data_IF_178259679395
#
_entry.id   IF_178259679395
#
_cell.length_a   1.000
_cell.length_b   1.000
_cell.length_c   1.000
_cell.angle_alpha   90.00
_cell.angle_beta   90.00
_cell.angle_gamma   90.00
#
_symmetry.space_group_name_H-M   'P 1'
#
loop_
_entity.id
_entity.type
_entity.pdbx_description
1 polymer ?
#
# COMPACT_ATOMS: atom_id res chain seq x y z
N UNK A 1 10.86 5.30 17.17
CA UNK A 1 10.69 4.65 15.99
C UNK A 1 11.41 6.34 14.43
N UNK A 2 11.95 5.79 13.79
CA UNK A 2 12.91 6.65 13.04
C UNK A 2 11.88 6.97 11.37
N UNK A 3 11.33 8.01 11.01
CA UNK A 3 10.19 8.17 10.07
C UNK A 3 9.28 7.76 10.53
N UNK A 4 8.20 9.07 10.54
CA UNK A 4 6.90 8.62 11.10
C UNK A 4 6.03 8.99 9.58
N UNK A 5 6.14 8.20 8.71
CA UNK A 5 5.43 8.06 7.37
C UNK A 5 4.81 6.57 8.01
N UNK A 6 3.50 6.43 6.62
CA UNK A 6 2.57 5.35 7.23
C UNK A 6 3.26 3.88 8.21
N UNK A 7 4.21 3.10 7.46
CA UNK A 7 4.56 2.37 8.29
C UNK A 7 5.18 2.06 9.51
N UNK A 8 5.93 3.88 9.86
CA UNK A 8 6.10 4.06 10.90
C UNK A 8 5.82 4.98 12.01
N UNK A 9 4.75 4.97 11.48
CA UNK A 9 3.57 5.61 12.44
C UNK A 9 2.52 4.76 12.56
N UNK A 10 2.33 3.97 11.89
CA UNK A 10 1.08 2.96 12.28
C UNK A 10 1.77 1.67 13.16
N UNK A 11 3.27 1.44 13.07
CA UNK A 11 4.00 0.55 13.92
C UNK A 11 4.08 1.10 15.12
N UNK A 12 4.13 2.79 14.97
CA UNK A 12 4.70 2.91 16.70
C UNK A 12 3.62 3.12 17.57
N UNK A 13 2.69 3.52 16.82
CA UNK A 13 1.04 3.97 17.34
C UNK A 13 0.74 1.98 17.95
N UNK A 14 0.41 0.96 17.37
CA UNK A 14 0.02 -0.08 17.40
C UNK A 14 1.14 -0.80 18.53
N UNK A 15 2.69 -0.25 18.79
CA UNK A 15 3.17 -1.05 19.40
C UNK A 15 3.11 -0.33 21.44
N UNK A 16 2.38 1.22 20.74
CA UNK A 16 2.18 1.99 21.93
C UNK A 16 0.91 1.43 22.86
N UNK A 17 0.28 1.22 21.68
CA UNK A 17 -0.80 0.37 22.17
C UNK A 17 -0.83 -1.22 22.97
N UNK A 18 0.07 -1.82 22.41
CA UNK A 18 0.13 -3.45 23.54
C UNK A 18 1.55 -2.76 24.47
N UNK A 19 1.55 -1.79 24.90
CA UNK A 19 2.00 -1.73 26.17
C UNK A 19 3.73 -1.10 26.15
N UNK A 20 4.16 -0.71 25.02
CA UNK A 20 5.54 0.24 24.70
C UNK A 20 5.92 1.33 25.20
N UNK A 21 6.53 2.05 25.65
CA UNK A 21 6.68 3.15 25.69
C UNK A 21 7.41 3.42 24.45
N UNK A 22 7.10 4.63 23.29
CA UNK A 22 7.50 4.98 22.05
C UNK A 22 7.43 6.34 21.39
N UNK A 23 8.73 6.38 20.83
CA UNK A 23 9.09 7.81 20.07
C UNK A 23 8.94 7.61 19.21
N UNK A 24 8.34 8.36 18.29
CA UNK A 24 8.30 8.56 16.55
C UNK A 24 8.94 10.01 16.22
N UNK A 25 9.68 9.83 15.90
CA UNK A 25 10.24 11.36 15.17
C UNK A 25 10.32 11.19 13.54
N UNK A 26 9.72 12.48 13.00
CA UNK A 26 9.89 12.28 11.75
C UNK A 26 10.93 13.87 11.56
N UNK A 27 11.70 14.56 10.31
CA UNK A 27 12.45 15.37 9.92
C UNK A 27 11.62 16.16 9.20
N UNK A 28 10.36 15.67 9.16
CA UNK A 28 9.61 17.31 8.30
C UNK A 28 8.43 17.52 9.66
N UNK A 29 8.82 18.45 9.84
CA UNK A 29 8.38 19.42 10.92
C UNK A 29 6.82 19.63 11.10
N UNK A 30 6.05 19.73 9.87
CA UNK A 30 4.82 20.06 9.55
C UNK A 30 3.82 18.53 10.20
N UNK A 31 4.75 17.13 9.87
CA UNK A 31 4.11 16.14 10.45
C UNK A 31 3.93 16.00 11.78
N UNK A 32 5.17 16.48 12.49
CA UNK A 32 5.09 16.29 13.94
C UNK A 32 4.06 17.18 14.47
N UNK A 33 4.15 18.72 13.85
CA UNK A 33 3.12 19.97 14.20
C UNK A 33 1.50 19.38 14.26
N UNK A 34 1.15 18.49 13.18
CA UNK A 34 0.20 18.06 13.28
C UNK A 34 -0.15 17.18 14.04
N UNK A 35 0.92 15.58 14.40
CA UNK A 35 0.80 15.00 15.59
C UNK A 35 0.67 15.59 16.69
N UNK A 36 1.28 16.36 16.86
CA UNK A 36 1.64 17.00 18.34
C UNK A 36 0.09 18.17 18.86
N UNK A 37 -0.46 18.39 17.57
CA UNK A 37 -1.76 19.25 17.68
C UNK A 37 -3.09 18.45 17.83
N UNK A 38 -2.82 16.86 17.27
CA UNK A 38 -3.62 15.94 18.00
C UNK A 38 -4.40 14.97 16.46
N UNK A 39 -3.86 15.87 15.19
CA UNK A 39 -4.10 15.22 14.10
C UNK A 39 -3.60 14.32 13.34
N UNK A 40 -4.17 13.27 12.55
CA UNK A 40 -2.71 12.14 12.02
C UNK A 40 -2.54 12.69 10.67
N UNK A 41 -1.31 12.63 10.15
CA UNK A 41 -0.94 13.06 8.91
C UNK A 41 -1.14 12.21 7.34
N UNK A 42 -1.67 11.13 7.89
CA UNK A 42 -1.86 9.87 7.01
C UNK A 42 -3.47 9.28 6.98
N UNK A 43 -4.06 8.81 5.79
CA UNK A 43 -5.50 8.27 6.24
C UNK A 43 -5.12 6.96 6.65
N UNK A 44 -5.61 6.12 7.26
CA UNK A 44 -5.76 4.83 8.16
C UNK A 44 -6.93 4.57 8.96
N UNK A 45 -8.03 4.14 8.84
CA UNK A 45 -8.72 3.21 9.42
C UNK A 45 -8.15 2.98 11.31
N UNK A 46 -8.86 3.92 12.17
CA UNK A 46 -8.47 3.27 13.35
C UNK A 46 -6.88 3.92 14.12
N UNK A 47 -6.60 4.62 13.38
CA UNK A 47 -4.99 5.17 13.71
C UNK A 47 -5.28 6.54 14.46
N UNK A 48 -6.16 7.33 14.26
CA UNK A 48 -6.44 8.47 15.24
C UNK A 48 -6.72 8.08 16.37
N UNK A 49 -7.68 6.87 16.67
CA UNK A 49 -8.13 6.54 18.34
C UNK A 49 -7.34 6.03 18.56
N UNK A 50 -6.07 5.18 18.30
CA UNK A 50 -5.34 4.39 18.52
C UNK A 50 -4.06 5.31 19.19
N UNK A 51 -3.63 6.48 18.53
CA UNK A 51 -3.16 7.42 18.98
C UNK A 51 -3.49 8.41 19.63
N UNK A 52 -4.36 8.57 19.93
CA UNK A 52 -6.12 9.26 20.99
C UNK A 52 -5.29 8.59 22.23
N UNK A 53 -5.81 7.07 22.33
CA UNK A 53 -5.65 6.64 23.46
C UNK A 53 -4.28 6.20 23.94
N UNK A 54 -3.25 5.97 22.95
CA UNK A 54 -1.89 6.11 23.42
C UNK A 54 -0.82 7.71 24.20
N UNK A 55 -1.82 8.24 23.40
CA UNK A 55 -1.35 9.81 24.06
C UNK A 55 -1.90 10.03 25.36
N UNK A 56 -3.05 9.56 25.46
CA UNK A 56 -3.37 9.83 27.14
C UNK A 56 -3.13 8.93 27.94
N UNK A 57 -2.76 7.83 27.48
CA UNK A 57 -1.78 6.83 28.82
C UNK A 57 -0.14 7.37 28.62
N UNK A 58 0.46 8.50 28.04
CA UNK A 58 1.72 8.54 28.09
C UNK A 58 2.68 7.55 27.56
N UNK A 59 2.45 7.21 26.21
CA UNK A 59 2.93 5.75 25.76
C UNK A 59 3.37 6.10 24.45
N UNK A 60 2.69 7.44 23.56
CA UNK A 60 3.97 7.52 22.55
C UNK A 60 3.43 9.27 22.55
N UNK A 61 5.25 9.99 21.95
CA UNK A 61 5.63 10.80 22.07
C UNK A 61 6.12 11.49 20.29
N UNK A 62 5.95 12.37 20.32
CA UNK A 62 6.60 12.88 18.84
C UNK A 62 7.73 13.71 18.88
N UNK A 63 9.12 14.02 17.65
CA UNK A 63 9.70 14.81 17.83
C UNK A 63 10.47 14.94 16.15
N UNK A 64 10.80 16.01 16.15
CA UNK A 64 11.05 16.41 15.22
C UNK A 64 12.72 16.45 14.60
N UNK A 65 13.38 16.08 16.32
CA UNK A 65 14.73 15.55 16.27
C UNK A 65 15.45 14.52 16.79
N UNK A 66 15.48 13.34 15.80
CA UNK A 66 16.10 11.66 16.23
C UNK A 66 17.13 12.03 17.41
N UNK A 67 18.15 12.83 17.21
CA UNK A 67 19.27 13.05 17.94
C UNK A 67 18.61 13.04 19.41
N UNK A 68 17.91 13.87 19.59
CA UNK A 68 17.27 13.97 21.16
C UNK A 68 16.55 12.59 21.59
N UNK A 69 16.38 11.83 20.86
CA UNK A 69 15.52 10.65 21.25
C UNK A 69 16.50 9.12 21.27
N UNK A 70 17.26 9.36 20.56
CA UNK A 70 18.02 8.10 20.58
C UNK A 70 18.50 7.38 21.57
N UNK A 71 19.15 7.91 22.63
CA UNK A 71 19.63 7.92 23.91
C UNK A 71 19.08 7.23 24.68
N UNK A 72 17.53 7.76 24.84
CA UNK A 72 16.36 7.35 25.62
C UNK A 72 15.81 5.84 24.92
N UNK A 73 15.95 5.55 24.27
CA UNK A 73 15.38 4.23 23.49
C UNK A 73 16.52 2.95 23.45
N UNK A 74 16.17 1.75 23.76
CA UNK A 74 16.81 0.67 24.09
C UNK A 74 17.38 -0.61 22.42
N UNK A 75 15.64 -0.13 21.98
CA UNK A 75 15.30 -0.72 20.11
C UNK A 75 14.96 1.12 19.30
N UNK A 76 15.46 0.79 18.37
CA UNK A 76 15.38 2.06 17.19
C UNK A 76 15.00 1.13 15.84
N UNK A 77 13.68 1.22 15.18
CA UNK A 77 13.21 1.04 14.35
C UNK A 77 13.21 2.07 13.04
N UNK A 78 13.86 2.02 11.73
CA UNK A 78 14.37 2.58 10.91
C UNK A 78 13.26 2.18 10.16
N UNK A 79 12.47 3.46 9.61
CA UNK A 79 10.93 3.42 8.90
C UNK A 79 11.15 4.40 7.84
N UNK A 80 12.06 4.50 7.75
CA UNK A 80 12.52 5.52 6.45
C UNK A 80 12.13 5.54 4.72
N UNK A 81 11.72 6.28 4.21
CA UNK A 81 11.37 6.37 2.62
C UNK A 81 12.48 5.76 2.32
N UNK A 82 12.46 4.52 0.95
CA UNK A 82 13.34 4.41 0.04
C UNK A 82 12.51 4.03 -1.51
N UNK A 83 12.64 5.92 -1.46
CA UNK A 83 12.21 6.02 -3.02
C UNK A 83 13.17 5.41 -4.36
N UNK A 84 13.02 4.96 -5.54
CA UNK A 84 13.48 4.56 -6.68
C UNK A 84 14.29 5.59 -7.62
N UNK A 85 15.33 5.17 -7.35
CA UNK A 85 16.19 6.24 -8.10
C UNK A 85 15.68 6.01 -10.07
N UNK A 86 16.59 6.85 -10.85
CA UNK A 86 16.17 6.54 -12.15
C UNK A 86 16.63 5.75 -12.60
N UNK A 87 17.89 4.95 -11.99
CA UNK A 87 18.14 3.27 -12.32
C UNK A 87 17.41 2.51 -12.36
N UNK A 88 16.27 2.99 -11.42
CA UNK A 88 15.57 1.51 -10.60
C UNK A 88 15.84 0.72 -9.22
N UNK A 89 17.22 1.35 -8.70
CA UNK A 89 17.90 1.31 -7.34
C UNK A 89 17.13 1.94 -6.18
N UNK A 90 16.52 1.66 -5.00
CA UNK A 90 16.12 2.20 -3.84
C UNK A 90 17.17 2.84 -3.53
N UNK A 91 16.81 4.09 -3.61
CA UNK A 91 17.67 5.54 -2.83
C UNK A 91 17.88 5.16 -1.38
N UNK A 92 18.83 4.98 -1.13
CA UNK A 92 19.19 4.57 0.60
C UNK A 92 20.29 5.42 1.10
N UNK A 93 19.94 6.97 0.69
CA UNK A 93 20.68 8.13 1.36
C UNK A 93 20.11 8.19 2.71
N UNK A 94 18.67 7.95 3.03
CA UNK A 94 17.85 8.20 4.03
C UNK A 94 18.24 7.76 5.14
N UNK A 95 18.60 6.21 4.89
CA UNK A 95 18.83 5.28 6.07
C UNK A 95 20.25 5.65 6.24
N UNK A 96 21.48 5.36 5.33
CA UNK A 96 22.79 5.83 5.62
C UNK A 96 22.66 7.38 6.56
N UNK A 97 21.89 8.31 6.42
CA UNK A 97 21.85 9.47 6.76
C UNK A 97 21.28 9.15 8.86
N UNK A 98 20.41 8.05 8.90
CA UNK A 98 19.72 7.79 10.11
C UNK A 98 21.08 6.76 11.19
N UNK A 99 21.67 5.95 10.30
CA UNK A 99 23.03 5.09 10.74
C UNK A 99 24.25 6.14 11.26
N UNK A 100 24.11 7.26 10.57
CA UNK A 100 25.20 8.02 11.50
C UNK A 100 24.89 8.77 11.90
N UNK A 101 23.36 9.60 12.02
CA UNK A 101 22.84 9.87 13.76
C UNK A 101 22.74 8.95 14.36
N UNK A 102 22.13 7.64 14.75
CA UNK A 102 22.44 6.65 15.50
C UNK A 102 23.84 6.83 15.89
N UNK A 103 24.54 6.59 15.31
CA UNK A 103 25.98 6.11 15.65
C UNK A 103 26.64 7.04 16.38
N UNK A 104 26.32 8.61 16.09
CA UNK A 104 26.83 9.59 17.00
C UNK A 104 26.61 9.93 18.30
N UNK A 105 24.67 9.64 18.53
CA UNK A 105 24.23 9.60 19.57
C UNK A 105 23.89 9.12 20.30
N UNK A 106 24.60 7.99 20.17
CA UNK A 106 23.78 6.65 20.91
C UNK A 106 25.18 6.71 21.83
N UNK A 107 24.42 6.81 23.02
CA UNK A 107 25.46 6.57 24.84
C UNK A 107 25.89 5.46 25.34
N UNK A 108 25.24 4.19 24.51
CA UNK A 108 24.87 2.91 25.05
C UNK A 108 24.65 1.85 23.62
N UNK A 109 24.64 0.35 24.01
CA UNK A 109 24.42 -0.17 23.00
C UNK A 109 22.98 -0.07 22.62
N UNK A 110 22.55 -0.76 21.35
CA UNK A 110 21.23 -0.37 20.72
C UNK A 110 20.93 -1.80 19.28
N UNK A 111 19.73 -1.92 19.61
CA UNK A 111 19.54 -2.64 18.80
C UNK A 111 18.76 -1.81 17.63
N UNK A 112 19.54 -2.01 16.42
CA UNK A 112 18.70 -1.24 15.63
C UNK A 112 17.66 -2.18 14.48
N UNK A 113 16.64 -1.82 14.14
CA UNK A 113 16.05 -2.83 13.17
C UNK A 113 15.38 -1.87 11.85
N UNK A 114 16.08 -3.01 10.62
CA UNK A 114 15.64 -1.92 9.30
C UNK A 114 14.19 -2.75 9.14
N UNK A 115 13.02 -1.55 8.93
CA UNK A 115 11.17 -2.03 8.69
C UNK A 115 11.10 -1.54 7.55
N UNK A 116 12.04 -0.56 7.16
CA UNK A 116 11.96 -0.21 5.48
C UNK A 116 12.35 -1.39 4.93
N UNK A 117 11.28 -0.97 3.37
CA UNK A 117 11.66 -2.39 2.69
C UNK A 117 12.70 -2.18 1.79
N UNK A 118 14.00 -2.60 1.44
CA UNK A 118 14.92 -2.41 1.39
C UNK A 118 16.11 -3.62 0.48
N UNK A 119 16.68 -3.16 -0.49
CA UNK A 119 17.30 -4.57 -1.37
C UNK A 119 18.05 -5.30 -0.45
N UNK A 120 18.16 -6.92 -0.87
CA UNK A 120 18.64 -7.84 0.39
C UNK A 120 20.42 -7.09 0.24
N UNK A 121 20.65 -7.03 1.21
CA UNK A 121 22.10 -7.10 2.09
C UNK A 121 22.32 -5.03 2.51
N UNK A 122 21.01 -4.65 2.65
CA UNK A 122 21.18 -3.40 3.13
C UNK A 122 21.68 -3.34 4.94
N UNK A 123 20.51 -4.28 5.17
CA UNK A 123 20.66 -4.95 6.50
C UNK A 123 22.72 -4.57 6.94
N UNK A 124 23.46 -5.44 6.07
CA UNK A 124 24.61 -5.93 6.38
C UNK A 124 25.19 -4.22 5.98
N UNK A 125 24.88 -3.82 4.95
CA UNK A 125 25.61 -2.28 4.52
C UNK A 125 25.30 -1.65 5.89
N UNK A 126 24.21 -1.29 6.16
CA UNK A 126 23.84 -0.91 7.86
C UNK A 126 24.72 -1.27 8.86
N UNK A 127 24.69 -2.12 9.21
CA UNK A 127 25.69 -2.99 10.10
C UNK A 127 26.95 -2.15 10.06
N UNK A 128 27.44 -2.34 8.87
CA UNK A 128 28.67 -1.75 8.58
C UNK A 128 29.20 -0.11 8.19
N UNK A 129 28.26 0.74 8.44
CA UNK A 129 27.90 2.17 8.17
C UNK A 129 27.89 2.12 9.69
N UNK A 130 27.28 1.35 11.21
CA UNK A 130 27.31 1.50 11.68
C UNK A 130 28.53 1.97 12.73
N UNK A 131 29.51 0.61 12.58
CA UNK A 131 30.47 0.17 12.94
C UNK A 131 31.91 1.09 12.35
N UNK A 132 31.33 1.92 11.60
CA UNK A 132 32.32 2.77 10.59
C UNK A 132 31.81 4.16 11.65
N UNK A 133 30.81 4.75 12.14
CA UNK A 133 30.58 5.74 12.52
C UNK A 133 30.31 5.82 13.93
N UNK A 134 30.43 4.66 14.70
CA UNK A 134 30.60 4.96 15.90
C UNK A 134 32.18 4.28 16.38
N UNK A 135 33.33 4.74 15.48
CA UNK A 135 34.79 4.11 15.51
C UNK A 135 34.58 5.12 17.50
N UNK A 136 34.82 6.55 17.06
CA UNK A 136 35.01 7.17 17.92
C UNK A 136 34.44 6.91 19.70
N UNK A 137 33.16 6.43 19.59
CA UNK A 137 32.49 6.47 20.81
C UNK A 137 32.95 5.05 21.26
N UNK A 138 32.97 4.10 20.49
CA UNK A 138 33.34 2.71 20.86
C UNK A 138 32.34 1.84 21.06
N UNK A 139 31.07 2.34 20.39
CA UNK A 139 29.57 1.64 21.09
C UNK A 139 29.33 0.62 19.95
N UNK A 140 29.04 -0.57 20.41
CA UNK A 140 28.54 -1.43 19.45
C UNK A 140 26.70 -1.33 19.56
N UNK A 141 26.50 -1.75 18.11
CA UNK A 141 25.08 -1.60 17.77
C UNK A 141 24.60 -3.20 17.12
N UNK A 142 23.40 -3.93 17.54
CA UNK A 142 22.69 -5.07 17.03
C UNK A 142 21.96 -4.52 15.52
N UNK A 143 22.10 -5.37 14.70
CA UNK A 143 20.79 -5.03 13.79
C UNK A 143 20.14 -5.77 13.28
N UNK A 144 18.79 -5.96 13.10
CA UNK A 144 18.02 -7.21 12.23
C UNK A 144 17.14 -6.36 11.81
N UNK A 145 16.70 -7.18 10.61
CA UNK A 145 15.22 -6.77 9.65
C UNK A 145 14.53 -7.59 10.17
N UNK A 146 13.61 -6.33 10.27
CA UNK A 146 11.55 -6.63 10.60
C UNK A 146 10.91 -6.37 9.35
N UNK A 147 10.88 -6.90 8.22
CA UNK A 147 9.99 -6.03 6.88
C UNK A 147 8.45 -6.32 7.88
N UNK A 148 7.83 -5.23 7.50
CA UNK A 148 6.45 -5.01 7.54
C UNK A 148 5.75 -5.89 6.39
N UNK A 149 3.74 -5.91 6.76
CA UNK A 149 3.42 -6.83 5.72
C UNK A 149 1.86 -6.06 5.64
N UNK A 150 2.09 -5.09 5.87
CA UNK A 150 1.19 -4.09 6.53
C UNK A 150 0.19 -4.00 4.96
N UNK A 151 -0.83 -3.25 5.65
CA UNK A 151 -1.63 -3.40 4.12
C UNK A 151 -2.72 -1.70 3.99
N UNK A 152 -2.44 -0.77 3.50
CA UNK A 152 -2.80 0.41 3.97
C UNK A 152 -4.17 0.03 4.11
N UNK A 153 -5.33 1.00 4.88
CA UNK A 153 -6.77 1.04 5.16
C UNK A 153 -7.13 -0.09 5.65
N UNK A 154 -5.82 -1.10 6.32
CA UNK A 154 -6.17 -2.46 7.19
C UNK A 154 -4.98 -2.68 8.14
N UNK A 155 -4.24 -1.46 7.83
CA UNK A 155 -2.79 -1.67 8.80
C UNK A 155 -2.46 -1.60 10.24
N UNK A 156 -3.46 -1.21 10.95
CA UNK A 156 -3.41 -1.21 12.38
C UNK A 156 -4.15 -2.73 12.47
N UNK A 157 -4.73 -3.07 11.71
CA UNK A 157 -5.23 -4.59 12.27
C UNK A 157 -4.59 -5.66 11.78
N UNK A 158 -3.53 -5.20 10.78
CA UNK A 158 -2.67 -6.36 10.31
C UNK A 158 -1.73 -5.99 11.02
N UNK A 159 -1.08 -5.47 11.71
CA UNK A 159 -0.27 -5.13 12.54
C UNK A 159 -0.60 -6.10 13.88
N UNK A 160 -1.82 -5.59 14.87
CA UNK A 160 -2.52 -6.82 15.94
C UNK A 160 -2.63 -7.89 15.41
N UNK A 161 -3.39 -8.28 14.38
CA UNK A 161 -3.31 -9.72 13.84
C UNK A 161 -2.82 -9.70 12.41
N UNK A 162 -1.09 -9.76 12.65
CA UNK A 162 -0.32 -10.69 11.37
C UNK A 162 -0.40 -11.99 11.60
N UNK A 163 -0.60 -12.28 10.32
CA UNK A 163 -0.56 -13.80 9.43
C UNK A 163 1.23 -14.58 10.42
N UNK A 164 1.72 -13.30 10.60
CA UNK A 164 3.32 -13.92 10.91
C UNK A 164 4.31 -13.25 11.08
N UNK A 165 5.27 -12.90 12.00
CA UNK A 165 6.20 -11.65 12.10
C UNK A 165 7.81 -12.24 11.68
N UNK A 166 8.46 -11.61 10.75
CA UNK A 166 9.62 -12.18 10.15
C UNK A 166 10.62 -10.98 10.81
N UNK A 167 11.28 -11.85 11.34
CA UNK A 167 12.75 -11.27 11.80
C UNK A 167 14.40 -11.93 11.27
N UNK A 168 15.08 -11.28 10.87
CA UNK A 168 16.03 -11.19 10.46
C UNK A 168 17.11 -10.89 11.27
N UNK A 169 18.36 -11.78 11.71
CA UNK A 169 18.62 -11.64 13.30
C UNK A 169 20.44 -12.41 12.44
N UNK A 170 21.20 -12.30 13.19
CA UNK A 170 22.34 -12.45 13.29
C UNK A 170 22.70 -13.27 14.69
N UNK A 171 21.87 -13.07 15.83
CA UNK A 171 22.79 -13.46 16.95
C UNK A 171 21.04 -13.54 18.18
N UNK A 172 21.22 -14.70 18.87
CA UNK A 172 19.59 -14.47 19.61
C UNK A 172 19.59 -13.52 20.72
N UNK A 173 20.72 -12.61 20.72
CA UNK A 173 20.11 -11.57 21.59
C UNK A 173 19.37 -10.77 21.06
N UNK A 174 19.65 -10.34 19.62
CA UNK A 174 18.49 -9.85 18.40
C UNK A 174 17.25 -10.24 18.64
N UNK A 175 17.20 -11.37 18.32
CA UNK A 175 16.43 -12.27 18.37
C UNK A 175 15.18 -12.50 19.64
N UNK A 176 15.78 -12.62 20.90
CA UNK A 176 14.76 -12.03 22.37
C UNK A 176 14.37 -11.08 22.22
N UNK A 177 15.36 -9.86 22.12
CA UNK A 177 14.71 -8.57 22.19
C UNK A 177 13.61 -8.20 21.47
N UNK A 178 13.43 -8.74 19.82
CA UNK A 178 12.92 -8.49 18.96
C UNK A 178 11.33 -9.18 19.43
N UNK A 179 11.38 -10.73 20.03
CA UNK A 179 10.43 -11.58 20.51
C UNK A 179 9.63 -10.85 21.61
N UNK A 180 10.44 -10.29 22.54
CA UNK A 180 9.76 -9.13 24.06
C UNK A 180 8.94 -7.93 23.20
N UNK A 181 9.63 -7.30 22.30
CA UNK A 181 8.73 -6.25 21.79
C UNK A 181 7.68 -7.06 21.20
N UNK A 182 7.44 -8.01 20.35
CA UNK A 182 6.00 -8.87 19.89
C UNK A 182 5.36 -9.40 20.57
N UNK A 183 6.04 -9.70 22.03
CA UNK A 183 5.18 -11.02 22.96
C UNK A 183 3.93 -10.90 22.88
N UNK A 184 3.59 -9.55 23.51
CA UNK A 184 1.90 -9.36 23.70
C UNK A 184 0.91 -9.61 21.98
N UNK A 185 1.55 -9.20 20.60
CA UNK A 185 0.63 -9.40 19.61
C UNK A 185 0.99 -11.26 19.75
N UNK A 186 2.20 -11.96 19.29
CA UNK A 186 2.47 -13.04 19.68
C UNK A 186 1.61 -14.09 20.57
N UNK A 187 1.30 -13.66 22.15
CA UNK A 187 0.49 -14.47 22.70
C UNK A 187 -0.81 -13.55 22.70
N UNK A 188 -1.39 -12.86 22.08
CA UNK A 188 -3.05 -12.51 21.83
C UNK A 188 -2.94 -11.37 22.94
N UNK A 189 -2.12 -11.08 24.35
CA UNK A 189 -2.27 -10.62 24.85
C UNK A 189 -2.15 -9.02 25.48
N UNK A 190 -3.47 -8.38 24.51
CA UNK A 190 -3.94 -6.85 24.12
C UNK A 190 -5.25 -6.60 24.23
N UNK A 191 -5.55 -5.17 24.20
CA UNK A 191 -7.06 -4.77 24.23
C UNK A 191 -6.96 -4.47 22.47
N UNK A 192 -7.76 -5.12 21.65
CA UNK A 192 -7.56 -4.70 20.61
C UNK A 192 -8.62 -3.85 20.34
N UNK A 193 -8.01 -2.53 19.89
CA UNK A 193 -8.89 -1.90 19.36
C UNK A 193 -9.84 -1.60 18.10
N UNK A 194 -9.46 -2.50 17.13
CA UNK A 194 -10.20 -2.56 16.08
C UNK A 194 -11.55 -3.64 15.93
N UNK A 195 -11.75 -4.58 17.18
CA UNK A 195 -12.50 -5.57 16.76
C UNK A 195 -13.18 -5.37 18.28
N UNK A 196 -14.41 -4.58 18.40
CA UNK A 196 -15.03 -4.33 19.71
C UNK A 196 -15.89 -5.89 19.94
N UNK A 197 -15.28 -6.25 20.84
CA UNK A 197 -15.84 -7.54 21.78
C UNK A 197 -14.77 -8.56 21.58
N UNK A 198 -14.65 -9.02 20.44
CA UNK A 198 -13.75 -10.52 19.99
C UNK A 198 -12.79 -10.31 18.50
N UNK A 199 -11.33 -10.79 19.05
CA UNK A 199 -10.77 -10.51 18.07
C UNK A 199 -10.90 -11.87 17.50
N UNK A 200 -10.48 -12.07 15.65
CA UNK A 200 -10.28 -12.65 14.45
C UNK A 200 -10.06 -14.29 15.54
N UNK A 201 -10.89 -15.08 15.71
CA UNK A 201 -11.00 -16.63 15.84
C UNK A 201 -9.44 -17.08 14.90
N UNK A 202 -8.50 -17.42 15.29
CA UNK A 202 -7.61 -18.09 14.31
C UNK A 202 -6.20 -18.55 14.84
N UNK A 203 -5.06 -19.08 14.25
CA UNK A 203 -4.19 -19.35 14.93
C UNK A 203 -3.01 -17.96 15.45
N UNK A 204 -2.09 -18.37 16.45
CA UNK A 204 -1.70 -17.38 16.90
C UNK A 204 -0.51 -17.06 15.68
N UNK A 205 -0.02 -15.70 15.69
CA UNK A 205 0.97 -15.46 14.43
C UNK A 205 2.61 -16.10 14.50
N UNK A 206 2.54 -16.40 13.24
CA UNK A 206 3.93 -17.70 13.26
C UNK A 206 5.50 -16.94 13.62
N UNK A 207 5.92 -16.85 14.10
CA UNK A 207 7.35 -16.26 14.81
C UNK A 207 8.33 -16.49 13.61
N UNK A 208 8.59 -16.15 12.82
CA UNK A 208 9.70 -16.69 11.06
C UNK A 208 11.14 -16.04 11.85
N UNK A 209 12.15 -17.02 12.61
CA UNK A 209 13.50 -16.26 12.29
C UNK A 209 14.28 -16.66 11.29
N UNK A 210 15.69 -15.66 10.51
CA UNK A 210 15.80 -16.35 9.39
C UNK A 210 17.17 -15.15 9.54
N UNK A 211 17.18 -14.98 8.71
CA UNK A 211 19.00 -14.14 8.56
C UNK A 211 18.89 -12.60 7.97
N UNK A 212 19.24 -11.78 8.14
CA UNK A 212 19.14 -10.90 7.74
C UNK A 212 18.60 -10.60 5.82
N UNK A 213 19.39 -10.90 5.39
CA UNK A 213 19.44 -10.89 3.92
C UNK A 213 17.83 -11.78 3.46
N UNK A 214 17.31 -13.01 4.03
CA UNK A 214 16.44 -13.64 3.85
C UNK A 214 15.26 -12.82 4.20
N UNK A 215 15.19 -12.00 5.78
CA UNK A 215 13.77 -11.75 6.16
C UNK A 215 13.79 -10.25 5.05
N UNK A 216 15.14 -9.32 3.87
CA UNK A 216 14.40 -8.65 3.15
C UNK A 216 14.29 -9.30 1.77
N UNK A 217 14.86 -10.76 1.71
CA UNK A 217 14.00 -10.88 0.27
C UNK A 217 12.98 -11.35 0.75
N UNK A 218 12.14 -12.19 1.83
CA UNK A 218 10.92 -12.38 1.95
C UNK A 218 9.92 -11.42 1.43
N UNK A 219 10.02 -9.86 1.95
CA UNK A 219 9.13 -8.86 1.81
C UNK A 219 9.69 -8.72 0.37
N UNK A 220 10.01 -8.32 -1.13
CA UNK A 220 10.12 -8.23 -2.12
C UNK A 220 9.67 -9.50 -2.53
N UNK A 221 9.98 -10.97 -2.26
CA UNK A 221 9.14 -12.06 -3.17
C UNK A 221 7.73 -11.65 -2.22
N UNK A 222 7.33 -11.81 -1.49
CA UNK A 222 5.97 -11.48 -1.52
C UNK A 222 5.88 -11.35 -2.33
N UNK A 223 5.25 -9.39 -2.07
CA UNK A 223 4.87 -8.29 -2.58
C UNK A 223 4.97 -8.33 -4.25
N UNK A 224 5.94 -8.97 -4.84
CA UNK A 224 6.18 -9.41 -6.66
C UNK A 224 5.37 -10.51 -6.81
N UNK A 225 4.98 -11.43 -5.65
CA UNK A 225 4.31 -12.59 -5.82
C UNK A 225 2.86 -12.42 -5.80
N UNK A 226 2.30 -11.68 -5.08
CA UNK A 226 1.09 -11.02 -5.41
C UNK A 226 0.84 -10.06 -6.27
N UNK A 227 1.90 -9.36 -7.00
CA UNK A 227 1.62 -8.34 -8.24
C UNK A 227 1.51 -9.01 -8.98
N UNK A 228 2.43 -10.48 -9.42
CA UNK A 228 2.23 -11.50 -10.31
C UNK A 228 0.64 -12.41 -10.06
N UNK A 229 0.62 -12.55 -9.26
CA UNK A 229 -0.92 -13.10 -9.42
C UNK A 229 -2.17 -12.14 -9.72
N UNK A 230 -2.15 -10.48 -9.84
CA UNK A 230 -2.86 -9.84 -10.40
C UNK A 230 -2.82 -9.80 -11.82
N UNK A 231 -1.66 -9.83 -12.31
CA UNK A 231 -1.37 -9.49 -13.59
C UNK A 231 -1.84 -11.18 -14.26
N UNK A 232 -1.35 -12.14 -13.30
CA UNK A 232 -1.83 -13.45 -14.10
C UNK A 232 -3.42 -13.39 -14.37
N UNK A 233 -4.84 -12.92 -12.98
CA UNK A 233 -5.46 -12.48 -13.60
C UNK A 233 -6.13 -11.87 -14.29
N UNK A 234 -5.68 -10.91 -14.94
CA UNK A 234 -5.70 -9.84 -15.91
C UNK A 234 -4.91 -10.77 -17.56
N UNK A 235 -4.36 -11.10 -17.88
CA UNK A 235 -4.23 -11.98 -18.52
C UNK A 235 -5.05 -13.04 -18.49
N UNK A 236 -5.67 -13.59 -17.77
CA UNK A 236 -7.25 -14.75 -17.82
C UNK A 236 -8.36 -13.90 -18.29
N UNK A 237 -8.52 -12.77 -17.79
CA UNK A 237 -9.36 -12.07 -17.85
C UNK A 237 -9.30 -11.46 -19.59
N UNK A 238 -8.51 -10.88 -20.10
CA UNK A 238 -8.37 -10.85 -21.46
C UNK A 238 -8.90 -12.27 -22.61
N UNK A 239 -8.58 -13.53 -22.08
CA UNK A 239 -8.68 -14.44 -22.38
C UNK A 239 -9.96 -14.71 -22.84
N UNK A 240 -10.45 -14.65 -21.60
CA UNK A 240 -12.00 -15.43 -21.02
C UNK A 240 -12.76 -14.68 -21.54
N UNK A 241 -12.54 -13.21 -21.73
CA UNK A 241 -13.63 -11.99 -22.90
C UNK A 241 -13.69 -12.71 -23.87
N UNK A 242 -13.24 -13.14 -24.71
CA UNK A 242 -12.66 -13.41 -25.94
C UNK A 242 -13.24 -14.75 -26.59
N UNK A 243 -13.21 -15.69 -25.51
CA UNK A 243 -14.01 -16.73 -25.52
C UNK A 243 -15.03 -16.94 -25.20
N UNK A 244 -15.81 -15.93 -24.28
CA UNK A 244 -17.18 -16.12 -23.75
C UNK A 244 -17.14 -16.48 -22.11
N UNK A 245 -15.98 -16.45 -21.50
CA UNK A 245 -16.06 -16.94 -20.53
C UNK A 245 -16.44 -15.83 -19.51
N UNK A 246 -16.49 -16.26 -18.42
CA UNK A 246 -16.58 -14.91 -17.12
C UNK A 246 -15.67 -15.42 -15.83
N UNK A 247 -14.50 -14.18 -15.69
CA UNK A 247 -13.31 -14.34 -15.21
C UNK A 247 -13.62 -14.46 -13.40
N UNK A 248 -14.89 -13.97 -12.97
CA UNK A 248 -15.06 -13.77 -11.95
C UNK A 248 -15.57 -15.65 -10.97
N UNK A 249 -15.82 -16.18 -12.11
CA UNK A 249 -16.08 -17.48 -12.17
C UNK A 249 -14.69 -18.34 -12.12
N UNK A 250 -14.10 -17.86 -12.78
CA UNK A 250 -12.75 -18.92 -13.23
C UNK A 250 -12.03 -18.39 -12.01
N UNK A 251 -11.99 -17.38 -11.44
CA UNK A 251 -10.79 -16.98 -10.45
C UNK A 251 -11.80 -17.83 -8.49
N UNK A 252 -12.81 -17.54 -8.74
CA UNK A 252 -13.30 -18.12 -7.66
C UNK A 252 -13.31 -19.44 -7.68
N UNK A 253 -13.35 -20.55 -8.87
CA UNK A 253 -12.70 -21.81 -8.71
C UNK A 253 -11.80 -21.91 -8.45
N UNK A 254 -10.65 -21.14 -8.92
CA UNK A 254 -8.82 -21.17 -8.91
C UNK A 254 -8.86 -21.22 -7.41
N UNK A 255 -9.40 -20.07 -6.90
CA UNK A 255 -9.28 -19.92 -5.63
C UNK A 255 -9.62 -20.68 -4.15
N UNK A 256 -10.58 -22.12 -4.89
CA UNK A 256 -10.86 -22.82 -4.07
C UNK A 256 -10.08 -23.71 -3.39
N UNK A 257 -9.13 -23.70 -4.66
CA UNK A 257 -8.30 -24.71 -4.13
C UNK A 257 -7.05 -24.50 -3.23
N UNK A 258 -6.51 -24.88 -2.24
CA UNK A 258 -5.98 -24.05 -1.08
C UNK A 258 -4.13 -23.79 -1.47
N UNK A 259 -4.09 -24.34 -2.73
CA UNK A 259 -2.01 -24.36 -3.11
C UNK A 259 -2.69 -22.91 -3.64
N UNK A 260 -3.63 -22.43 -4.25
CA UNK A 260 -3.79 -20.95 -4.92
C UNK A 260 -3.89 -19.77 -4.08
N UNK A 261 -5.13 -20.26 -2.84
CA UNK A 261 -6.31 -19.24 -2.00
C UNK A 261 -6.66 -18.05 -2.87
N UNK A 262 -8.01 -17.89 -2.67
CA UNK A 262 -8.79 -16.49 -3.45
C UNK A 262 -7.85 -14.85 -3.59
N UNK A 263 -6.58 -14.44 -2.51
CA UNK A 263 -6.54 -13.38 -2.65
C UNK A 263 -5.99 -12.73 -3.60
N UNK A 264 -5.84 -11.76 -4.68
CA UNK A 264 -4.73 -11.32 -5.41
C UNK A 264 -5.31 -11.51 -6.80
N UNK A 265 -6.47 -12.33 -6.95
CA UNK A 265 -6.68 -13.35 -8.23
C UNK A 265 -8.10 -11.97 -9.10
N UNK A 266 -7.96 -10.75 -8.64
CA UNK A 266 -8.99 -9.66 -9.20
C UNK A 266 -8.38 -9.17 -10.37
N UNK A 267 -9.21 -9.29 -11.64
CA UNK A 267 -9.05 -8.39 -12.72
C UNK A 267 -10.02 -6.90 -12.96
N UNK A 268 -8.91 -6.18 -13.48
CA UNK A 268 -9.50 -4.56 -13.66
C UNK A 268 -8.46 -4.22 -14.44
N UNK A 269 -8.63 -2.89 -13.64
CA UNK A 269 -7.50 -2.14 -13.99
C UNK A 269 -5.59 -1.82 -13.43
N UNK A 270 -5.69 -2.91 -13.08
CA UNK A 270 -4.30 -3.60 -12.36
C UNK A 270 -3.77 -2.96 -11.24
N UNK A 271 -3.02 -2.98 -10.79
CA UNK A 271 -1.99 -2.97 -9.20
C UNK A 271 -1.72 -1.52 -9.32
N UNK A 272 -1.46 -0.82 -8.29
CA UNK A 272 -0.88 0.64 -7.87
C UNK A 272 -0.66 0.54 -6.61
N UNK A 273 -0.13 1.63 -6.09
CA UNK A 273 -0.12 2.05 -4.78
C UNK A 273 1.53 1.98 -4.55
N UNK A 274 2.12 2.81 -3.43
CA UNK A 274 3.64 2.48 -3.73
C UNK A 274 4.33 1.82 -3.53
N UNK A 275 3.61 0.71 -2.85
CA UNK A 275 4.50 -0.82 -2.94
C UNK A 275 4.79 -2.06 -3.68
N UNK A 276 3.58 -1.89 -4.39
CA UNK A 276 3.85 -2.97 -5.68
C UNK A 276 4.70 -2.52 -6.98
N UNK A 277 4.06 -1.59 -7.31
CA UNK A 277 5.23 -1.35 -8.79
C UNK A 277 6.83 -0.78 -8.13
N UNK A 278 6.79 -0.06 -7.18
CA UNK A 278 8.47 0.35 -6.28
C UNK A 278 9.36 -1.11 -6.38
N UNK A 279 8.18 -2.22 -5.25
CA UNK A 279 9.16 -3.51 -4.90
C UNK A 279 9.34 -4.23 -5.79
N UNK A 280 8.62 -4.79 -6.81
CA UNK A 280 8.53 -5.34 -8.07
C UNK A 280 9.87 -4.84 -8.87
N UNK A 281 10.01 -3.88 -9.44
CA UNK A 281 11.16 -2.72 -10.14
C UNK A 281 12.68 -3.02 -9.14
N UNK A 282 12.56 -2.91 -7.99
CA UNK A 282 13.82 -3.14 -7.10
C UNK A 282 13.83 -4.68 -7.06
N UNK A 283 13.25 -5.54 -6.78
CA UNK A 283 13.55 -6.80 -7.36
C UNK A 283 13.54 -7.22 -8.29
N UNK A 284 13.48 -6.86 -9.61
CA UNK A 284 13.96 -6.92 -10.93
C UNK A 284 15.51 -6.40 -11.18
N UNK A 285 15.65 -5.63 -10.99
CA UNK A 285 16.45 -4.84 -10.67
C UNK A 285 17.67 -5.47 -10.01
N UNK A 286 17.44 -5.91 -8.42
CA UNK A 286 18.58 -6.68 -7.72
C UNK A 286 18.69 -8.06 -8.65
N UNK A 287 17.71 -8.99 -8.92
CA UNK A 287 17.92 -9.90 -9.95
C UNK A 287 19.11 -9.77 -11.13
N UNK A 288 18.94 -8.63 -12.14
CA UNK A 288 19.66 -8.30 -12.92
C UNK A 288 21.52 -8.13 -12.54
N UNK A 289 21.58 -7.44 -11.26
CA UNK A 289 22.55 -6.66 -10.89
C UNK A 289 23.24 -8.48 -10.31
N UNK A 290 22.45 -9.54 -9.87
CA UNK A 290 22.62 -10.74 -9.18
C UNK A 290 23.04 -11.47 -10.60
N UNK A 291 23.11 -11.39 -11.40
CA UNK A 291 23.06 -12.36 -13.03
C UNK A 291 21.75 -13.20 -12.97
N UNK A 292 20.29 -13.18 -12.54
CA UNK A 292 19.49 -13.66 -12.59
C UNK A 292 18.62 -12.94 -13.31
N UNK A 293 17.81 -13.57 -14.39
CA UNK A 293 16.81 -12.72 -14.93
C UNK A 293 15.29 -13.15 -14.33
N UNK A 294 14.60 -12.02 -14.59
CA UNK A 294 13.59 -11.99 -13.57
C UNK A 294 12.45 -11.73 -14.61
N UNK A 295 12.41 -12.50 -16.04
CA UNK A 295 11.24 -12.07 -17.39
C UNK A 295 10.54 -12.53 -16.69
N UNK A 296 9.49 -13.15 -15.64
CA UNK A 296 8.19 -13.02 -15.80
C UNK A 296 7.95 -11.73 -14.59
N UNK A 297 8.52 -11.25 -13.99
CA UNK A 297 7.87 -9.92 -13.42
C UNK A 297 7.99 -8.83 -14.09
N UNK A 298 8.94 -8.78 -15.19
CA UNK A 298 9.47 -7.98 -15.91
C UNK A 298 7.46 -7.74 -16.67
N UNK A 299 7.25 -9.09 -17.12
CA UNK A 299 5.97 -9.39 -18.23
C UNK A 299 4.47 -8.99 -17.23
N UNK A 300 4.50 -9.73 -15.86
CA UNK A 300 3.71 -9.31 -15.07
C UNK A 300 3.43 -7.48 -14.71
N UNK A 301 4.31 -6.76 -14.84
CA UNK A 301 4.87 -5.15 -14.61
C UNK A 301 4.46 -4.66 -16.10
N UNK A 302 4.59 -5.41 -17.34
CA UNK A 302 4.22 -5.21 -18.49
C UNK A 302 2.62 -5.05 -18.72
N UNK A 303 1.58 -6.70 -18.48
CA UNK A 303 0.83 -6.71 -18.15
C UNK A 303 -0.05 -5.72 -17.41
N UNK A 304 0.51 -5.28 -16.24
CA UNK A 304 -0.34 -4.27 -15.57
C UNK A 304 0.17 -2.74 -15.96
N UNK A 305 0.87 -2.16 -16.71
CA UNK A 305 0.91 -1.43 -17.31
C UNK A 305 -0.31 -1.14 -19.09
N UNK A 306 -0.38 -2.37 -18.90
CA UNK A 306 -1.28 -2.63 -20.80
C UNK A 306 -2.85 -2.43 -20.09
N UNK A 307 -3.38 -2.45 -19.06
CA UNK A 307 -4.22 -2.38 -18.50
C UNK A 307 -5.14 -0.91 -18.81
N UNK A 308 -4.16 0.25 -18.60
CA UNK A 308 -5.07 1.34 -18.93
C UNK A 308 -5.06 1.28 -20.41
N UNK A 309 -4.50 1.20 -21.31
CA UNK A 309 -4.85 1.17 -22.77
C UNK A 309 -6.17 0.83 -23.10
N UNK A 310 -6.26 -1.10 -22.73
CA UNK A 310 -7.33 -1.91 -22.69
C UNK A 310 -8.44 -0.54 -21.96
N UNK A 311 -8.57 -0.01 -20.87
CA UNK A 311 -9.75 0.32 -20.43
C UNK A 311 -9.78 1.66 -21.69
N UNK A 312 -8.81 2.27 -21.91
CA UNK A 312 -9.31 3.49 -23.42
C UNK A 312 -10.18 2.46 -24.11
N UNK A 313 -9.65 1.36 -25.02
CA UNK A 313 -9.97 0.99 -26.25
C UNK A 313 -11.31 0.73 -25.82
N UNK A 314 -11.84 -0.16 -24.54
CA UNK A 314 -13.17 -0.28 -24.45
C UNK A 314 -14.21 1.03 -24.34
N UNK A 315 -13.26 2.38 -23.67
CA UNK A 315 -14.45 3.55 -23.83
C UNK A 315 -14.50 4.21 -25.26
N UNK A 316 -13.31 3.89 -25.75
CA UNK A 316 -12.86 4.21 -27.24
C UNK A 316 -14.21 3.64 -28.15
N UNK A 317 -14.36 2.31 -28.12
CA UNK A 317 -15.16 1.40 -28.93
C UNK A 317 -16.61 1.84 -28.37
N UNK A 318 -17.16 1.87 -27.32
CA UNK A 318 -18.32 2.16 -27.06
C UNK A 318 -18.34 4.12 -27.47
N UNK A 319 -17.41 4.99 -27.37
CA UNK A 319 -17.83 5.91 -27.67
C UNK A 319 -17.61 6.58 -28.96
N UNK A 320 -17.43 5.84 -29.97
CA UNK A 320 -16.54 6.24 -31.35
C UNK A 320 -15.78 7.49 -31.67
N UNK A 321 -16.70 8.54 -31.12
CA UNK A 321 -15.46 9.61 -30.78
C UNK A 321 -15.25 10.07 -29.43
N UNK A 322 -13.91 10.19 -29.05
CA UNK A 322 -14.04 10.18 -27.72
C UNK A 322 -13.58 11.74 -27.04
N UNK A 323 -13.12 12.86 -28.27
CA UNK A 323 -12.41 14.06 -28.20
C UNK A 323 -13.93 15.02 -27.58
N UNK A 324 -13.73 15.85 -26.85
CA UNK A 324 -14.85 16.35 -26.12
C UNK A 324 -16.02 16.07 -25.45
N UNK A 325 -16.34 14.56 -25.13
CA UNK A 325 -16.96 13.58 -24.16
C UNK A 325 -16.19 14.09 -22.85
N UNK A 326 -17.58 13.94 -22.23
CA UNK A 326 -17.55 13.97 -20.52
C UNK A 326 -17.25 12.62 -20.35
N UNK A 327 -16.43 12.71 -19.19
CA UNK A 327 -16.40 10.83 -18.68
C UNK A 327 -16.11 11.82 -16.98
N UNK A 328 -17.57 10.95 -16.23
CA UNK A 328 -17.30 10.64 -14.85
C UNK A 328 -16.51 9.86 -14.62
N UNK A 329 -15.64 10.02 -13.48
CA UNK A 329 -14.76 8.78 -12.48
C UNK A 329 -15.22 8.66 -11.52
N UNK A 330 -15.27 7.39 -10.89
CA UNK A 330 -15.54 6.90 -9.50
C UNK A 330 -14.33 6.41 -8.94
N UNK A 331 -13.62 7.14 -8.21
CA UNK A 331 -12.52 6.97 -7.50
C UNK A 331 -11.29 7.24 -8.09
N UNK A 332 -10.45 7.88 -6.94
CA UNK A 332 -8.84 8.31 -7.83
C UNK A 332 -7.53 7.42 -6.59
N UNK A 333 -8.39 7.24 -5.81
CA UNK A 333 -7.18 5.71 -4.60
C UNK A 333 -6.74 5.39 -5.57
N UNK A 334 -5.76 4.49 -5.10
CA UNK A 334 -4.92 2.97 -5.64
C UNK A 334 -6.48 1.79 -5.55
N UNK A 335 -6.89 2.02 -3.58
CA UNK A 335 -7.54 1.00 -3.72
C UNK A 335 -8.63 1.50 -2.82
N UNK A 336 -9.50 0.88 -2.15
CA UNK A 336 -10.64 1.93 -1.05
C UNK A 336 -9.90 2.05 0.28
N UNK A 337 -10.25 2.63 0.99
CA UNK A 337 -10.03 3.24 2.44
C UNK A 337 -8.20 3.67 2.66
N UNK A 338 -8.47 4.32 1.67
CA UNK A 338 -6.95 5.28 1.45
C UNK A 338 -7.18 6.45 0.72
N UNK A 339 -6.37 7.36 0.87
CA UNK A 339 -5.98 8.64 0.48
C UNK A 339 -4.38 8.76 -0.86
N UNK A 340 -4.08 7.68 -0.60
CA UNK A 340 -2.83 7.17 -1.15
C UNK A 340 -3.33 6.95 -2.91
N UNK A 341 -3.00 7.88 -3.93
CA UNK A 341 -3.23 8.15 -5.59
C UNK A 341 -1.55 7.60 -6.29
N UNK A 342 -0.94 7.69 -5.22
CA UNK A 342 0.74 7.13 -5.73
C UNK A 342 0.85 5.99 -6.48
N UNK A 343 1.24 5.92 -8.14
CA UNK A 343 0.70 4.92 -8.86
C UNK A 343 -0.47 4.39 -9.04
N UNK A 344 -1.46 5.55 -8.84
CA UNK A 344 -2.79 4.35 -9.05
C UNK A 344 -3.57 4.09 -10.53
N UNK A 345 -3.65 3.24 -10.77
CA UNK A 345 -4.36 3.14 -12.04
C UNK A 345 -5.17 4.32 -12.60
N UNK A 346 -6.38 4.64 -11.05
CA UNK A 346 -6.78 5.72 -11.73
C UNK A 346 -6.73 7.01 -12.48
N UNK A 347 -5.41 7.42 -11.53
CA UNK A 347 -4.76 8.55 -12.07
C UNK A 347 -3.80 8.53 -13.56
N UNK A 348 -3.38 7.46 -13.70
CA UNK A 348 -3.01 6.91 -15.13
C UNK A 348 -4.13 6.79 -15.91
N UNK A 349 -5.27 5.96 -15.84
CA UNK A 349 -6.25 6.55 -16.51
C UNK A 349 -6.85 7.76 -17.10
N UNK A 350 -7.25 8.96 -16.36
CA UNK A 350 -6.90 9.96 -16.33
C UNK A 350 -6.25 11.24 -16.93
N UNK A 351 -5.15 10.99 -16.90
CA UNK A 351 -3.76 11.32 -17.77
C UNK A 351 -4.23 10.87 -19.33
N UNK A 352 -4.62 9.59 -19.36
CA UNK A 352 -4.76 9.11 -20.67
C UNK A 352 -6.49 9.77 -21.45
N UNK A 353 -6.90 9.89 -20.37
CA UNK A 353 -8.30 10.51 -21.16
C UNK A 353 -8.30 11.98 -21.74
N UNK A 354 -7.33 12.67 -20.72
CA UNK A 354 -6.98 14.13 -21.15
C UNK A 354 -6.22 14.27 -22.51
N UNK A 355 -5.48 13.22 -22.29
CA UNK A 355 -4.27 13.59 -23.22
C UNK A 355 -5.46 13.04 -24.82
N UNK A 356 -5.95 12.21 -24.63
CA UNK A 356 -6.78 12.49 -25.92
C UNK A 356 -8.25 13.41 -26.21
N UNK A 357 -8.33 14.12 -25.38
CA UNK A 357 -8.98 15.12 -25.19
C UNK A 357 -10.28 15.49 -24.75
N UNK A 358 -10.49 14.51 -23.76
CA UNK A 358 -11.94 14.67 -22.86
C UNK A 358 -11.86 15.56 -21.87
N UNK A 359 -13.12 15.18 -21.56
CA UNK A 359 -13.59 16.55 -20.30
C UNK A 359 -13.48 15.58 -19.04
N UNK A 360 -12.72 15.73 -18.16
CA UNK A 360 -13.14 14.80 -17.06
C UNK A 360 -13.52 15.27 -15.79
N UNK A 361 -14.26 14.79 -14.62
CA UNK A 361 -14.80 15.02 -14.06
C UNK A 361 -15.16 13.67 -12.61
N UNK A 362 -14.33 14.11 -11.57
CA UNK A 362 -14.08 12.87 -10.48
C UNK A 362 -14.55 13.03 -9.10
N UNK A 363 -14.75 12.14 -8.86
CA UNK A 363 -15.27 12.31 -7.37
C UNK A 363 -14.65 10.75 -6.47
N UNK A 364 -13.63 10.91 -5.41
CA UNK A 364 -13.40 9.81 -4.52
C UNK A 364 -13.51 10.29 -2.79
N UNK A 365 -14.07 9.22 -2.48
CA UNK A 365 -14.31 9.79 -0.64
C UNK A 365 -12.82 10.47 0.10
N UNK A 366 -12.22 10.37 -0.46
CA UNK A 366 -10.36 10.77 0.52
C UNK A 366 -9.60 11.23 -0.16
N UNK A 367 -9.50 10.50 -1.72
CA UNK A 367 -8.35 11.23 -2.16
C UNK A 367 -8.31 12.57 -3.13
N UNK A 368 -9.67 12.99 -3.67
CA UNK A 368 -9.68 14.30 -3.88
C UNK A 368 -8.24 15.42 -3.80
N UNK A 369 -8.17 15.56 -2.58
CA UNK A 369 -7.17 16.64 -2.13
C UNK A 369 -5.69 16.64 -2.66
N UNK A 370 -5.95 15.26 -2.31
CA UNK A 370 -3.88 14.89 -2.88
C UNK A 370 -4.26 15.06 -4.62
N UNK A 371 -5.39 14.41 -5.22
CA UNK A 371 -5.02 14.24 -6.58
C UNK A 371 -5.32 15.74 -7.05
N UNK A 372 -6.15 16.98 -6.41
CA UNK A 372 -5.88 18.22 -6.86
C UNK A 372 -4.07 19.02 -7.09
N UNK A 373 -3.51 18.37 -6.82
CA UNK A 373 -2.22 18.69 -6.88
C UNK A 373 -1.77 18.34 -8.12
N UNK A 374 -2.09 16.68 -8.35
CA UNK A 374 -1.67 16.34 -9.87
C UNK A 374 -2.50 16.13 -11.02
N UNK A 375 -3.81 16.49 -10.75
CA UNK A 375 -4.41 16.66 -11.40
C UNK A 375 -5.29 17.54 -11.86
N UNK A 376 -4.39 19.14 -11.80
CA UNK A 376 -5.38 20.55 -11.41
C UNK A 376 -6.45 20.65 -12.62
N UNK A 377 -6.40 20.18 -13.76
CA UNK A 377 -7.23 20.39 -15.09
C UNK A 377 -8.79 19.50 -14.70
N UNK A 378 -8.90 19.00 -14.16
CA UNK A 378 -9.92 18.06 -13.96
C UNK A 378 -11.06 18.91 -13.28
N UNK A 379 -12.30 18.58 -13.33
CA UNK A 379 -13.66 18.69 -12.40
C UNK A 379 -13.94 18.18 -11.62
N UNK A 380 -13.78 18.32 -10.03
CA UNK A 380 -13.63 17.49 -8.83
C UNK A 380 -15.27 17.79 -8.04
N UNK A 381 -15.75 16.59 -8.24
CA UNK A 381 -16.93 16.21 -8.17
C UNK A 381 -17.64 16.78 -6.75
N UNK A 382 -18.58 17.28 -6.02
CA UNK A 382 -19.34 16.91 -4.69
C UNK A 382 -19.45 15.42 -4.10
N UNK A 383 -20.46 14.91 -5.20
CA UNK A 383 -21.10 13.13 -4.77
C UNK A 383 -20.61 12.57 -6.13
N UNK A 384 -20.83 11.21 -6.17
CA UNK A 384 -20.93 10.00 -7.53
C UNK A 384 -21.96 10.57 -8.34
N UNK A 385 -23.26 11.14 -7.75
CA UNK A 385 -24.32 11.91 -8.69
C UNK A 385 -23.39 12.81 -9.75
N UNK A 386 -23.10 13.33 -8.88
CA UNK A 386 -22.32 14.98 -9.60
C UNK A 386 -20.74 14.71 -10.25
N UNK A 387 -20.51 13.33 -11.06
CA UNK A 387 -20.03 13.09 -11.41
C UNK A 387 -20.19 12.32 -12.32
N UNK A 388 -21.50 11.78 -12.47
CA UNK A 388 -22.15 11.22 -13.54
C UNK A 388 -23.11 12.25 -14.25
N UNK A 389 -23.32 13.53 -13.67
CA UNK A 389 -24.09 14.57 -14.51
C UNK A 389 -23.46 15.00 -15.97
N UNK A 390 -24.35 14.79 -17.15
CA UNK A 390 -24.07 15.04 -18.54
C UNK A 390 -23.09 14.41 -18.91
N UNK A 391 -22.27 13.25 -17.81
CA UNK A 391 -21.23 12.19 -18.53
C UNK A 391 -21.77 11.62 -19.44
N UNK A 392 -21.01 11.12 -20.48
CA UNK A 392 -21.34 10.38 -21.52
C UNK A 392 -20.33 9.07 -21.33
N UNK A 393 -19.55 8.60 -20.01
CA UNK A 393 -19.45 7.34 -19.57
C UNK A 393 -19.44 7.97 -18.35
N UNK A 394 -19.07 6.68 -17.56
CA UNK A 394 -18.83 6.84 -16.06
C UNK A 394 -17.97 5.51 -15.66
N UNK A 395 -16.51 5.92 -15.30
CA UNK A 395 -15.84 4.83 -14.98
C UNK A 395 -15.79 4.60 -13.64
N UNK A 396 -15.36 3.24 -13.04
CA UNK A 396 -15.60 2.48 -11.54
C UNK A 396 -14.00 2.19 -11.53
N UNK A 397 -13.25 3.43 -11.27
CA UNK A 397 -11.19 2.88 -10.63
C UNK A 397 -10.94 3.16 -9.68
N UNK A 398 -11.93 2.97 -8.37
CA UNK A 398 -11.87 1.96 -7.10
C UNK A 398 -12.97 1.39 -6.95
N UNK A 399 -12.57 0.46 -6.25
CA UNK A 399 -13.93 -0.41 -5.32
C UNK A 399 -14.40 -0.01 -4.39
N UNK A 400 -14.06 0.89 -3.73
CA UNK A 400 -15.10 1.76 -2.76
C UNK A 400 -16.49 1.35 -2.37
N UNK A 401 -16.55 0.47 -1.24
CA UNK A 401 -18.10 0.31 -0.81
C UNK A 401 -19.64 1.58 -0.52
N UNK A 402 -19.00 2.12 -0.51
CA UNK A 402 -19.86 3.93 -1.38
C UNK A 402 -20.56 3.27 -2.88
N UNK A 403 -19.67 2.74 -3.65
CA UNK A 403 -20.16 2.90 -4.90
C UNK A 403 -21.10 1.92 -4.89
N UNK A 404 -21.15 1.04 -3.78
CA UNK A 404 -21.83 -0.67 -4.16
C UNK A 404 -23.56 -0.28 -3.99
N UNK A 405 -23.64 0.95 -2.89
CA UNK A 405 -25.14 1.56 -2.36
C UNK A 405 -25.49 2.80 -3.26
N UNK A 406 -25.02 2.97 -4.25
CA UNK A 406 -25.39 4.60 -5.33
C UNK A 406 -26.97 3.79 -5.64
N UNK A 407 -27.55 4.95 -5.74
CA UNK A 407 -28.97 4.31 -6.62
C UNK A 407 -28.79 4.97 -8.12
N UNK A 408 -28.73 3.38 -9.10
CA UNK A 408 -28.06 3.33 -10.21
C UNK A 408 -29.14 4.04 -11.23
N UNK A 409 -30.34 4.20 -10.53
CA UNK A 409 -31.71 4.52 -11.72
C UNK A 409 -31.06 6.04 -11.58
N UNK A 410 -30.85 6.45 -10.43
CA UNK A 410 -30.69 8.01 -10.38
C UNK A 410 -29.14 8.57 -11.54
N UNK A 411 -28.33 7.81 -10.96
CA UNK A 411 -26.67 8.04 -11.95
C UNK A 411 -27.55 7.67 -12.99
N UNK A 412 -28.58 6.90 -13.92
CA UNK A 412 -28.81 6.73 -15.31
C UNK A 412 -29.68 7.85 -15.67
N UNK A 413 -30.45 8.86 -14.54
CA UNK A 413 -31.07 10.03 -15.26
C UNK A 413 -30.23 10.91 -15.48
N UNK A 414 -29.21 10.80 -15.01
CA UNK A 414 -27.84 12.42 -14.32
C UNK A 414 -26.90 12.22 -15.89
N UNK A 415 -26.69 11.35 -16.26
CA UNK A 415 -25.95 10.70 -17.51
C UNK A 415 -26.63 10.98 -18.81
N UNK A 416 -25.70 12.03 -19.52
CA UNK A 416 -25.84 12.21 -21.10
C UNK A 416 -25.99 10.97 -21.94
N UNK A 417 -25.63 9.56 -21.25
CA UNK A 417 -25.51 8.50 -21.82
C UNK A 417 -25.28 7.66 -21.15
N UNK A 418 -26.08 6.32 -20.64
CA UNK A 418 -25.95 5.30 -19.92
C UNK A 418 -25.18 4.33 -20.10
N UNK A 419 -23.48 4.53 -20.35
CA UNK A 419 -22.54 4.01 -20.39
C UNK A 419 -21.52 4.00 -19.17
N UNK A 420 -21.27 2.46 -18.76
CA UNK A 420 -19.93 2.30 -17.38
C UNK A 420 -19.54 1.34 -17.67
N UNK A 421 -17.88 1.93 -17.90
CA UNK A 421 -16.99 0.98 -17.55
C UNK A 421 -16.85 0.53 -16.48
N UNK A 422 -16.89 -0.56 -15.88
CA UNK A 422 -16.24 -0.97 -14.11
C UNK A 422 -14.91 -1.63 -14.64
N UNK A 423 -14.13 -0.53 -13.97
CA UNK A 423 -12.79 -0.84 -13.76
C UNK A 423 -12.17 -2.01 -12.86
N UNK A 424 -13.26 -2.75 -12.03
CA UNK A 424 -13.04 -3.52 -10.81
C UNK A 424 -13.75 -4.17 -10.72
N UNK A 425 -14.97 -4.66 -11.88
CA UNK A 425 -15.48 -5.95 -11.91
C UNK A 425 -16.11 -5.96 -10.61
N UNK A 426 -16.83 -4.86 -9.95
CA UNK A 426 -17.69 -4.06 -8.74
C UNK A 426 -19.10 -5.14 -9.04
N UNK A 427 -19.78 -4.86 -10.26
CA UNK A 427 -21.32 -5.52 -10.86
C UNK A 427 -21.12 -6.69 -11.47
N UNK A 428 -22.15 -7.30 -11.47
CA UNK A 428 -22.67 -8.15 -12.23
C UNK A 428 -22.95 -7.61 -13.98
N UNK A 429 -22.49 -7.76 -14.81
CA UNK A 429 -23.54 -7.26 -16.23
C UNK A 429 -24.88 -7.39 -16.36
N UNK A 430 -25.77 -8.60 -15.89
CA UNK A 430 -26.77 -8.95 -15.61
C UNK A 430 -27.30 -7.78 -14.64
N UNK A 431 -27.00 -7.10 -13.69
CA UNK A 431 -27.47 -5.90 -12.41
C UNK A 431 -27.45 -5.22 -13.43
N UNK A 432 -25.90 -4.53 -14.20
CA UNK A 432 -26.11 -3.22 -14.93
C UNK A 432 -27.06 -3.41 -15.67
N UNK A 433 -27.41 -3.88 -16.84
CA UNK A 433 -28.16 -4.60 -17.50
C UNK A 433 -29.51 -3.67 -17.37
N UNK A 434 -30.07 -4.56 -16.07
CA UNK A 434 -31.25 -4.54 -15.93
C UNK A 434 -31.79 -3.14 -15.05
N UNK A 435 -30.54 -2.23 -15.09
CA UNK A 435 -30.77 -0.52 -14.45
C UNK A 435 -30.98 0.15 -16.12
N UNK A 436 -30.56 -0.47 -17.21
CA UNK A 436 -30.55 0.34 -18.40
C UNK A 436 -29.09 0.73 -18.58
N UNK A 437 -28.22 0.25 -18.10
CA UNK A 437 -27.16 0.79 -18.99
C UNK A 437 -26.53 -0.32 -19.52
N UNK A 438 -25.67 0.54 -20.78
CA UNK A 438 -24.65 -0.43 -21.42
C UNK A 438 -23.11 -0.51 -20.38
N UNK A 439 -23.26 -1.80 -20.18
CA UNK A 439 -21.90 -2.02 -19.43
C UNK A 439 -20.96 -2.74 -20.03
N UNK A 440 -19.88 -2.63 -19.79
CA UNK A 440 -18.71 -3.06 -19.97
C UNK A 440 -17.20 -3.38 -18.86
N UNK A 441 -16.58 -3.90 -18.72
CA UNK A 441 -16.01 -4.25 -17.42
C UNK A 441 -14.48 -5.43 -18.25
N UNK A 442 -13.65 -6.07 -17.09
CA UNK A 442 -13.10 -7.44 -17.50
C UNK A 442 -13.28 -8.18 -17.59
N UNK A 443 -12.68 -8.93 -18.28
CA UNK A 443 -12.54 -10.72 -18.57
C UNK A 443 -14.28 -11.17 -18.90
N UNK A 444 -15.20 -10.66 -18.79
CA UNK A 444 -16.44 -11.16 -18.79
C UNK A 444 -17.15 -10.71 -20.02
N UNK A 445 -17.67 -11.50 -20.48
CA UNK A 445 -18.98 -11.37 -22.01
C UNK A 445 -19.59 -10.55 -21.79
N UNK A 446 -20.61 -9.75 -22.40
CA UNK A 446 -21.80 -9.24 -22.66
C UNK A 446 -23.00 -9.92 -22.68
#
# INVERSE_FOLDING_TARGET
>A
MIGSGYVGLVTGACLAEIGHDVICTDNDKSKIDTLEAGGVPIYEPGLEEVIAKARKAKRISFSANPADTIDKCEAIFICVGTPPLPSGDADLSAIDHVARVIATEAKSPKLVVEKSTVPARTGQELKRALSVYSRKTGIAFRVASNPEFLREGTAVGDFLHPDRVVVGVEDEIAERQLREIYAPVLDRKFNCPVHAGSCPDGPAPTWVVTTINSAELIKHASNSFLAMKISYANMVADLAERLGGDISEIVRAMGLDPRIGPSFLSAGLGFGGFCFPKDLQAFVHLAERSGVDFTMLKEAEKINKQRIDRAYDKLREALWVVRGKRVGVLGLAFKPNTDDIRFAPAIDLVHRLLSEGMIVRAYDPEAMDRARAELPQIEYAQSPYDAAKDAEALVIATEWDEFRKLDWDRIREEMARPFVLDGRNLFSPREMKSHGFEYRCFGRSE
#
